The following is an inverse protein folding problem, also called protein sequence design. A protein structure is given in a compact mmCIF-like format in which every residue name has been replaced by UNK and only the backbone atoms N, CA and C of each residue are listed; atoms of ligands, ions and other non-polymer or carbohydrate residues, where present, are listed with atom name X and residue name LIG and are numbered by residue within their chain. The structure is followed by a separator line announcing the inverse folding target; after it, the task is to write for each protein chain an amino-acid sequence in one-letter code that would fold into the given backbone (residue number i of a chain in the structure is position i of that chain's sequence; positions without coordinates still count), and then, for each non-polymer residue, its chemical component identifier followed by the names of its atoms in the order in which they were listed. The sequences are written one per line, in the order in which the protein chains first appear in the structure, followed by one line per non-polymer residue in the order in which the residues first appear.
data_IF_445810122213
#
_entry.id   IF_445810122213
#
_cell.length_a   1.000
_cell.length_b   1.000
_cell.length_c   1.000
_cell.angle_alpha   90.00
_cell.angle_beta   90.00
_cell.angle_gamma   90.00
#
_symmetry.space_group_name_H-M   'P 1'
#
loop_
_entity.id
_entity.type
_entity.pdbx_description
1 polymer ?
#
# COMPACT_ATOMS: atom_id res chain seq x y z
N UNK A 1 37.04 -35.71 -39.19
CA UNK A 1 35.82 -35.80 -39.68
C UNK A 1 35.40 -35.85 -38.09
N UNK A 2 35.19 -35.13 -37.47
CA UNK A 2 34.10 -33.84 -37.19
C UNK A 2 33.01 -34.23 -36.43
N UNK A 3 32.74 -34.08 -34.71
CA UNK A 3 31.80 -33.60 -33.80
C UNK A 3 31.13 -35.11 -33.47
N UNK A 4 30.39 -35.44 -32.27
CA UNK A 4 30.08 -34.06 -31.26
C UNK A 4 30.26 -34.84 -29.81
N UNK A 5 30.62 -34.18 -28.67
CA UNK A 5 30.13 -34.10 -27.46
C UNK A 5 28.53 -33.48 -27.07
N UNK A 6 28.19 -33.33 -25.80
CA UNK A 6 27.60 -34.63 -25.20
C UNK A 6 26.06 -34.21 -25.35
N UNK A 7 25.48 -35.05 -24.67
CA UNK A 7 23.85 -35.08 -23.79
C UNK A 7 23.40 -33.56 -23.49
N UNK A 8 22.24 -32.81 -23.87
CA UNK A 8 22.17 -31.57 -23.13
C UNK A 8 21.86 -31.50 -21.74
N UNK A 9 22.22 -31.42 -20.88
CA UNK A 9 21.76 -31.29 -19.15
C UNK A 9 20.13 -30.29 -19.68
N UNK A 10 19.04 -31.15 -19.39
CA UNK A 10 17.91 -30.29 -18.70
C UNK A 10 18.00 -29.22 -18.24
N UNK A 11 18.33 -28.29 -18.57
CA UNK A 11 17.91 -26.90 -18.23
C UNK A 11 16.68 -26.56 -18.21
N UNK A 12 16.42 -26.77 -16.76
CA UNK A 12 14.70 -26.51 -16.11
C UNK A 12 14.64 -24.66 -15.78
N UNK A 13 14.74 -24.28 -16.86
CA UNK A 13 14.60 -22.92 -17.16
C UNK A 13 13.76 -22.24 -15.88
N UNK A 14 14.24 -21.45 -14.90
CA UNK A 14 13.26 -20.75 -13.92
C UNK A 14 12.11 -20.05 -14.72
N UNK A 15 11.02 -20.65 -14.08
CA UNK A 15 9.84 -20.15 -14.44
C UNK A 15 9.62 -18.84 -13.80
N UNK A 16 9.78 -17.93 -14.39
CA UNK A 16 9.74 -16.29 -14.24
C UNK A 16 8.29 -16.08 -13.70
N UNK A 17 7.37 -16.73 -12.93
CA UNK A 17 6.30 -16.18 -12.29
C UNK A 17 6.45 -15.41 -10.96
N UNK A 18 6.34 -13.93 -11.41
CA UNK A 18 6.81 -12.83 -10.22
C UNK A 18 7.12 -11.84 -11.23
N UNK A 19 6.34 -10.91 -12.05
CA UNK A 19 6.81 -9.66 -12.21
C UNK A 19 6.76 -8.81 -10.73
N UNK A 20 8.41 -8.74 -10.44
CA UNK A 20 8.82 -7.95 -9.22
C UNK A 20 8.21 -6.41 -10.26
N UNK A 21 6.82 -5.65 -9.57
CA UNK A 21 6.93 -4.28 -10.27
C UNK A 21 7.93 -3.27 -10.09
N UNK A 22 8.72 -3.68 -11.30
CA UNK A 22 10.49 -2.42 -10.82
C UNK A 22 9.87 -0.77 -11.14
N UNK A 23 8.89 -0.29 -11.73
CA UNK A 23 8.21 0.71 -11.30
C UNK A 23 7.90 1.72 -10.14
N UNK A 24 7.91 0.65 -8.88
CA UNK A 24 7.55 1.31 -7.79
C UNK A 24 8.35 0.61 -6.46
N UNK A 25 9.23 1.67 -6.26
CA UNK A 25 10.18 1.24 -5.27
C UNK A 25 10.17 0.69 -4.02
N UNK A 26 8.39 1.19 -3.57
CA UNK A 26 8.43 1.10 -2.07
C UNK A 26 6.98 0.43 -2.00
N UNK A 27 6.93 0.18 -3.37
CA UNK A 27 5.54 -0.98 -3.31
C UNK A 27 5.83 -2.64 -2.63
N UNK A 28 4.57 -3.12 -1.80
CA UNK A 28 4.80 -4.17 -1.26
C UNK A 28 3.77 -5.33 -1.46
N UNK A 29 2.82 -4.76 -2.29
CA UNK A 29 2.06 -5.32 -3.00
C UNK A 29 2.41 -7.01 -3.75
N UNK A 30 1.45 -8.26 -4.19
CA UNK A 30 1.82 -9.17 -5.12
C UNK A 30 1.26 -8.91 -6.07
N UNK A 31 0.68 -7.79 -6.97
CA UNK A 31 1.03 -7.89 -8.25
C UNK A 31 0.72 -6.46 -8.13
N UNK A 32 1.04 -5.84 -9.66
CA UNK A 32 1.12 -4.40 -9.86
C UNK A 32 -0.06 -3.49 -9.70
N UNK A 33 -0.30 -2.38 -9.24
CA UNK A 33 -1.39 -1.63 -8.69
C UNK A 33 -1.96 -1.25 -9.94
N UNK A 34 -3.91 -1.75 -10.21
CA UNK A 34 -4.28 -0.53 -11.40
C UNK A 34 -5.12 0.25 -10.78
N UNK A 35 -4.37 1.18 -10.78
CA UNK A 35 -5.47 2.50 -9.83
C UNK A 35 -6.68 2.72 -11.01
N UNK A 36 -7.42 2.85 -10.03
CA UNK A 36 -8.72 3.25 -10.56
C UNK A 36 -9.14 4.89 -10.67
N UNK A 37 -8.37 5.66 -10.36
CA UNK A 37 -8.68 7.11 -11.03
C UNK A 37 -6.88 7.71 -10.52
N UNK A 38 -7.10 8.79 -10.84
CA UNK A 38 -5.57 9.92 -10.97
C UNK A 38 -5.02 10.00 -9.84
N UNK A 39 -6.06 10.45 -8.63
CA UNK A 39 -5.93 10.69 -7.36
C UNK A 39 -5.14 9.63 -6.53
N UNK A 40 -5.61 8.40 -6.90
CA UNK A 40 -4.76 7.38 -6.60
C UNK A 40 -3.48 7.17 -6.90
N UNK A 41 -3.14 7.11 -7.94
CA UNK A 41 -1.83 6.74 -8.76
C UNK A 41 -1.07 8.37 -8.66
N UNK A 42 -1.41 9.29 -8.12
CA UNK A 42 -1.05 10.57 -7.64
C UNK A 42 -0.36 10.44 -6.08
N UNK A 43 -1.18 9.52 -5.46
CA UNK A 43 -1.19 9.22 -3.90
C UNK A 43 0.16 8.33 -3.94
N UNK A 44 0.04 6.85 -4.72
CA UNK A 44 1.09 5.92 -4.90
C UNK A 44 2.34 6.95 -4.96
N UNK A 45 2.76 7.65 -6.36
CA UNK A 45 4.13 8.11 -6.68
C UNK A 45 4.46 9.14 -5.44
N UNK A 46 3.40 9.77 -4.80
CA UNK A 46 3.98 10.48 -3.43
C UNK A 46 5.13 9.74 -2.55
N UNK A 47 3.98 8.41 -2.45
CA UNK A 47 4.23 7.67 -1.17
C UNK A 47 5.77 7.05 -1.74
N UNK A 48 5.98 6.64 -3.02
CA UNK A 48 6.82 6.25 -3.59
C UNK A 48 8.02 7.44 -3.46
N UNK A 49 8.08 8.17 -3.85
CA UNK A 49 8.85 9.63 -3.48
C UNK A 49 9.15 9.23 -2.15
N UNK A 50 8.33 9.26 -1.32
CA UNK A 50 9.36 9.77 0.01
C UNK A 50 9.51 8.36 0.54
N UNK A 51 9.81 7.15 -0.02
CA UNK A 51 9.78 6.06 0.31
C UNK A 51 9.50 5.29 1.48
N UNK A 52 8.25 5.74 1.30
CA UNK A 52 7.36 4.92 2.39
C UNK A 52 6.61 3.79 2.35
N UNK A 53 6.75 2.29 2.74
CA UNK A 53 6.26 1.00 2.12
C UNK A 53 5.07 1.36 1.92
N UNK A 54 4.19 0.46 0.62
CA UNK A 54 2.71 1.01 0.77
C UNK A 54 2.11 -0.43 -0.13
N UNK A 55 1.14 -0.91 0.14
CA UNK A 55 0.66 -1.63 -0.50
C UNK A 55 -0.98 -1.00 -1.33
N UNK A 56 -1.43 -1.57 -2.29
CA UNK A 56 -2.79 -0.79 -2.97
C UNK A 56 -4.06 -1.91 -2.70
N UNK A 57 -4.92 -1.22 -2.32
CA UNK A 57 -6.56 -2.25 -1.95
C UNK A 57 -6.43 -3.71 -1.10
N UNK A 58 -5.46 -3.80 -0.23
CA UNK A 58 -4.88 -4.84 0.26
C UNK A 58 -5.87 -5.64 0.81
N UNK A 59 -7.26 -5.08 1.20
CA UNK A 59 -8.32 -5.89 2.11
C UNK A 59 -9.45 -5.28 2.21
N UNK A 60 -10.68 -5.70 1.94
CA UNK A 60 -11.91 -5.83 1.97
C UNK A 60 -12.53 -6.05 3.36
N UNK A 61 -13.04 -5.16 3.78
CA UNK A 61 -13.40 -5.38 5.03
C UNK A 61 -15.22 -5.33 5.11
N UNK A 62 -15.97 -6.14 5.65
CA UNK A 62 -17.16 -6.66 5.65
C UNK A 62 -17.86 -5.52 6.65
N UNK A 63 -18.73 -4.86 6.43
CA UNK A 63 -19.33 -3.58 7.52
C UNK A 63 -20.84 -3.90 7.63
N UNK A 64 -21.10 -4.71 7.14
CA UNK A 64 -23.08 -4.92 7.45
C UNK A 64 -22.93 -5.96 6.22
N UNK A 65 -24.14 -7.15 6.73
CA UNK A 65 -24.38 -8.43 6.10
C UNK A 65 -25.65 -8.56 6.11
N UNK A 66 -26.97 -8.68 5.58
CA UNK A 66 -28.38 -9.20 5.46
C UNK A 66 -28.04 -10.50 6.74
N UNK A 67 -29.19 -9.70 7.68
CA UNK A 67 -30.09 -10.58 8.58
C UNK A 67 -30.49 -12.24 8.37
N UNK A 68 -31.21 -12.36 7.12
CA UNK A 68 -31.51 -12.99 6.76
C UNK A 68 -30.75 -14.36 6.23
N UNK A 69 -30.01 -13.74 5.33
CA UNK A 69 -29.40 -14.80 4.13
C UNK A 69 -28.17 -14.73 4.23
N UNK A 70 -27.18 -13.57 4.83
CA UNK A 70 -25.89 -13.51 5.71
C UNK A 70 -25.19 -12.65 4.34
N UNK A 71 -25.70 -11.97 3.36
CA UNK A 71 -25.13 -11.75 1.84
C UNK A 71 -24.40 -10.13 2.47
N UNK A 72 -23.54 -9.74 2.37
CA UNK A 72 -22.69 -8.65 2.10
C UNK A 72 -23.60 -7.35 1.92
N UNK A 73 -23.97 -6.44 2.65
CA UNK A 73 -25.10 -5.54 1.93
C UNK A 73 -23.93 -4.39 2.03
N UNK A 74 -22.75 -4.15 2.87
CA UNK A 74 -21.69 -3.14 2.57
C UNK A 74 -20.56 -3.13 3.04
N UNK A 75 -19.48 -3.08 2.67
CA UNK A 75 -18.57 -2.85 2.52
C UNK A 75 -17.48 -2.02 2.08
N UNK A 76 -16.26 -2.12 3.12
CA UNK A 76 -15.02 -1.02 2.86
C UNK A 76 -13.65 -1.65 2.66
N UNK A 77 -13.40 -1.26 1.62
CA UNK A 77 -11.62 -1.37 0.88
C UNK A 77 -11.06 -0.19 0.93
N UNK A 78 -9.77 -0.06 1.97
CA UNK A 78 -9.25 0.78 1.84
C UNK A 78 -8.25 1.70 0.60
N UNK A 79 -7.66 2.03 0.21
CA UNK A 79 -7.11 2.38 -0.77
C UNK A 79 -5.87 2.12 -0.73
N UNK A 80 -5.21 2.25 0.05
CA UNK A 80 -3.62 1.84 0.73
C UNK A 80 -3.57 1.63 2.40
N UNK A 81 -2.42 0.47 2.64
CA UNK A 81 -2.05 0.51 3.35
C UNK A 81 -0.49 0.84 3.55
N UNK A 82 -0.31 1.22 4.85
CA UNK A 82 1.39 1.29 5.41
C UNK A 82 1.45 0.54 6.27
N UNK A 83 2.56 -0.52 5.91
CA UNK A 83 2.30 -1.79 6.92
C UNK A 83 3.60 -1.03 8.17
N UNK A 84 4.66 0.06 7.72
CA UNK A 84 5.57 0.33 8.93
C UNK A 84 4.84 1.05 9.81
N UNK A 85 3.41 1.67 9.67
CA UNK A 85 3.10 2.78 10.25
C UNK A 85 1.44 2.30 11.10
N UNK A 86 1.31 0.73 10.31
CA UNK A 86 0.01 -0.38 10.76
C UNK A 86 -1.05 0.44 10.64
N UNK A 87 -1.72 1.63 9.13
CA UNK A 87 -2.33 2.23 8.84
C UNK A 87 -2.99 1.91 7.67
N UNK A 88 -4.64 2.10 7.52
CA UNK A 88 -5.04 2.03 6.22
C UNK A 88 -5.26 3.36 5.80
N UNK A 89 -5.32 3.77 4.32
CA UNK A 89 -5.22 5.14 3.91
C UNK A 89 -6.60 4.95 2.85
N UNK A 90 -7.17 6.20 3.24
CA UNK A 90 -8.81 6.46 2.10
C UNK A 90 -8.53 7.49 1.29
N UNK A 91 -7.91 7.55 -0.30
CA UNK A 91 -8.06 8.91 -0.70
C UNK A 91 -9.36 9.15 -0.62
N UNK A 92 -9.42 10.98 -0.75
CA UNK A 92 -10.59 11.53 -0.59
C UNK A 92 -10.47 12.58 -1.35
N UNK A 93 -11.22 12.98 -2.41
CA UNK A 93 -10.89 13.99 -3.42
C UNK A 93 -12.46 14.72 -2.59
N UNK A 94 -12.00 16.40 -2.71
CA UNK A 94 -12.65 17.30 -1.63
C UNK A 94 -14.32 17.15 -1.78
N UNK A 95 -14.82 16.50 -2.42
CA UNK A 95 -16.23 16.14 -2.89
C UNK A 95 -17.07 15.66 -1.35
N UNK A 96 -17.67 17.39 -0.75
CA UNK A 96 -18.07 17.27 0.33
C UNK A 96 -19.11 15.80 0.44
N UNK A 97 -20.11 15.27 0.10
CA UNK A 97 -21.28 14.13 -0.61
C UNK A 97 -20.52 12.92 -0.48
N UNK A 98 -18.92 12.63 -0.95
CA UNK A 98 -18.20 11.56 -1.02
C UNK A 98 -17.66 11.15 0.43
N UNK A 99 -17.23 12.62 0.95
CA UNK A 99 -16.79 12.48 2.46
C UNK A 99 -17.60 12.20 3.40
N UNK A 100 -18.90 12.31 3.54
CA UNK A 100 -20.12 11.89 4.05
C UNK A 100 -20.11 10.58 4.05
N UNK A 101 -20.45 10.10 3.19
CA UNK A 101 -20.49 8.55 2.79
C UNK A 101 -19.10 7.85 3.28
N UNK A 102 -17.93 8.06 2.91
CA UNK A 102 -16.59 7.79 3.58
C UNK A 102 -16.67 7.84 4.96
N UNK A 103 -17.17 8.68 5.73
CA UNK A 103 -16.78 8.77 6.95
C UNK A 103 -17.95 7.74 7.86
N UNK A 104 -19.05 7.90 7.25
CA UNK A 104 -19.98 6.61 7.41
C UNK A 104 -19.48 5.39 7.80
N UNK A 105 -18.70 5.04 6.63
CA UNK A 105 -18.01 3.90 6.84
C UNK A 105 -17.09 3.74 7.46
N UNK A 106 -16.33 4.19 7.26
CA UNK A 106 -15.21 4.61 8.78
C UNK A 106 -15.84 4.43 9.89
N UNK A 107 -16.50 4.94 10.21
CA UNK A 107 -17.62 5.21 11.58
C UNK A 107 -18.01 3.55 11.93
N UNK A 108 -18.54 2.88 10.76
CA UNK A 108 -18.83 1.53 10.66
C UNK A 108 -17.36 0.45 11.04
N UNK A 109 -16.61 0.62 10.20
CA UNK A 109 -15.63 -0.02 10.17
C UNK A 109 -14.59 -0.11 11.30
N UNK A 110 -14.52 1.07 12.66
CA UNK A 110 -14.08 1.58 13.72
C UNK A 110 -14.94 0.68 14.77
N UNK A 111 -16.31 0.41 14.33
CA UNK A 111 -17.26 -0.34 15.31
C UNK A 111 -17.13 -2.08 15.37
N UNK A 112 -16.82 -2.20 14.31
CA UNK A 112 -16.87 -3.72 14.29
C UNK A 112 -15.54 -3.73 14.12
N UNK A 113 -13.98 -3.48 14.08
CA UNK A 113 -12.96 -3.58 13.60
C UNK A 113 -12.05 -2.64 14.91
N UNK A 114 -12.17 -2.58 16.14
CA UNK A 114 -11.64 -1.45 17.12
C UNK A 114 -10.24 -1.16 16.63
N UNK A 115 -9.30 -2.28 16.32
CA UNK A 115 -7.89 -2.24 16.03
C UNK A 115 -7.96 -1.61 14.72
N UNK A 116 -8.21 -1.17 13.71
CA UNK A 116 -8.09 -1.54 12.61
C UNK A 116 -8.15 0.32 12.21
N UNK A 117 -6.57 0.94 12.51
CA UNK A 117 -6.34 1.94 12.03
C UNK A 117 -6.78 2.61 10.53
N UNK A 118 -7.46 3.34 10.45
CA UNK A 118 -8.10 4.05 9.00
C UNK A 118 -8.03 5.25 8.96
N UNK A 119 -7.63 5.99 8.10
CA UNK A 119 -7.52 7.62 8.06
C UNK A 119 -8.09 8.42 6.61
N UNK A 120 -8.76 9.02 6.53
CA UNK A 120 -9.13 10.11 5.13
C UNK A 120 -8.29 10.80 5.04
N UNK A 121 -7.25 10.51 3.64
CA UNK A 121 -6.32 11.53 3.74
C UNK A 121 -7.06 12.24 2.10
N UNK A 122 -5.64 13.68 2.29
CA UNK A 122 -5.80 14.22 1.18
C UNK A 122 -4.45 14.52 0.89
N UNK A 123 -4.37 14.85 -0.68
CA UNK A 123 -3.20 14.81 -1.17
C UNK A 123 -1.76 16.13 0.23
N UNK A 124 -2.37 16.88 0.60
CA UNK A 124 -1.64 17.90 1.95
C UNK A 124 -1.51 16.98 3.07
N UNK A 125 -1.77 15.76 2.69
CA UNK A 125 -1.20 14.92 4.70
C UNK A 125 -0.13 14.11 3.75
N UNK A 126 -0.37 13.36 2.54
CA UNK A 126 0.71 12.59 2.15
C UNK A 126 2.05 13.30 2.42
N UNK A 127 2.34 14.90 1.94
CA UNK A 127 3.03 15.53 2.11
C UNK A 127 3.75 16.01 3.28
N UNK A 128 2.68 16.17 4.41
CA UNK A 128 3.37 16.12 6.12
C UNK A 128 3.46 14.74 6.49
N UNK A 129 3.20 13.88 6.07
CA UNK A 129 3.24 12.69 6.61
C UNK A 129 5.01 12.21 6.15
N UNK A 130 5.24 12.44 4.71
CA UNK A 130 6.37 12.61 4.27
C UNK A 130 7.65 13.13 5.31
N UNK A 131 6.89 14.82 5.26
CA UNK A 131 8.08 15.29 5.65
C UNK A 131 8.56 14.77 7.48
N UNK A 132 7.33 14.41 7.87
CA UNK A 132 7.71 13.82 9.66
C UNK A 132 8.26 12.41 9.56
N UNK A 133 8.21 11.95 8.30
CA UNK A 133 9.01 10.44 8.49
C UNK A 133 10.54 10.93 8.10
N UNK A 134 10.90 11.43 6.83
CA UNK A 134 11.90 12.23 7.07
C UNK A 134 12.58 12.73 8.09
N UNK A 135 12.24 13.85 8.97
CA UNK A 135 12.42 14.23 10.18
C UNK A 135 13.16 12.99 11.29
N UNK A 136 12.05 11.98 11.44
CA UNK A 136 12.13 11.04 12.80
C UNK A 136 13.72 9.85 12.50
N UNK A 137 13.58 9.99 10.66
CA UNK A 137 14.78 9.39 10.45
C UNK A 137 16.23 9.87 10.43
N UNK A 138 15.96 11.27 9.97
CA UNK A 138 17.56 12.16 10.70
C UNK A 138 17.46 12.14 12.40
N UNK A 139 16.41 12.22 12.84
CA UNK A 139 17.11 12.34 14.27
C UNK A 139 17.16 10.96 14.79
N UNK A 140 17.42 9.86 14.36
CA UNK A 140 17.83 8.58 14.70
C UNK A 140 19.10 7.66 13.79
N UNK A 141 19.85 8.28 13.21
CA UNK A 141 21.34 7.94 12.93
C UNK A 141 22.10 8.24 14.15
N UNK A 142 22.85 7.49 13.81
CA UNK A 142 23.80 7.05 15.12
C UNK A 142 25.01 7.70 15.07
N UNK A 143 25.17 8.83 15.88
CA UNK A 143 26.61 9.71 16.21
C UNK A 143 27.58 9.17 15.91
N UNK A 144 28.09 8.13 15.11
CA UNK A 144 29.80 7.59 15.27
C UNK A 144 29.78 7.36 14.15
N UNK A 145 30.43 8.86 13.95
CA UNK A 145 31.30 8.65 12.82
C UNK A 145 31.75 10.56 12.76
N UNK A 146 32.39 10.79 13.97
CA UNK A 146 33.87 11.27 14.46
C UNK A 146 35.05 10.53 15.11
N UNK A 147 35.82 10.80 15.11
CA UNK A 147 37.30 9.78 16.02
C UNK A 147 37.58 8.63 15.06
N UNK A 148 38.07 8.22 14.06
CA UNK A 148 39.30 7.60 13.98
C UNK A 148 40.23 8.67 12.97
N UNK A 149 41.13 9.12 13.75
CA UNK A 149 42.41 9.58 13.55
C UNK A 149 43.30 8.39 13.35
#
# INVERSE_FOLDING_TARGET
MTAALPEQEDRTEPVEDGATCRLWRSFRGRQEPRFVNESERECAELLDFYGIPWEYEPVTFVLETDPADGRVTEAFRPDFYLPDLNLFLEVTTMRQELVTKKNRKVRKLRQRYPDVNVRLFYRRDIEALGQKLRSRAASTAPVDRLLAG
#
